data_IF_456441552598
#
_entry.id   IF_456441552598
#
_cell.length_a   1.000
_cell.length_b   1.000
_cell.length_c   1.000
_cell.angle_alpha   90.00
_cell.angle_beta   90.00
_cell.angle_gamma   90.00
#
_symmetry.space_group_name_H-M   'P 1'
#
loop_
_entity.id
_entity.type
_entity.pdbx_description
1 polymer ?
#
# COMPACT_ATOMS: atom_id res chain seq x y z
N UNK A 1 3.50 18.93 0.07
CA UNK A 1 3.56 19.61 -0.94
C UNK A 1 2.52 20.44 -0.94
N UNK A 2 2.51 21.56 -1.49
CA UNK A 2 1.48 22.24 -1.69
C UNK A 2 0.72 22.64 -2.85
N UNK A 3 -1.11 22.40 -2.71
CA UNK A 3 -1.94 21.85 -4.25
C UNK A 3 -1.74 23.44 -5.19
N UNK A 4 -1.30 24.38 -4.26
CA UNK A 4 -0.97 25.69 -5.16
C UNK A 4 0.29 26.16 -4.71
N UNK A 5 0.91 26.23 -5.97
CA UNK A 5 2.50 27.22 -6.21
C UNK A 5 2.09 28.95 -6.49
N UNK A 6 3.17 29.36 -6.16
CA UNK A 6 3.28 31.26 -6.24
C UNK A 6 2.98 31.32 -7.50
N UNK A 7 3.90 30.20 -8.76
CA UNK A 7 3.84 30.38 -10.28
C UNK A 7 2.08 30.53 -10.28
N UNK A 8 1.10 29.81 -10.18
CA UNK A 8 0.09 29.66 -10.13
C UNK A 8 -0.67 30.97 -9.73
N UNK A 9 -0.45 31.13 -8.60
CA UNK A 9 -1.08 32.55 -8.35
C UNK A 9 -0.43 34.27 -8.99
N UNK A 10 1.05 34.11 -9.43
CA UNK A 10 1.07 35.48 -10.29
C UNK A 10 0.51 34.73 -11.71
N UNK A 11 0.42 33.73 -12.46
CA UNK A 11 -0.12 33.21 -13.72
C UNK A 11 -1.54 33.51 -13.41
N UNK A 12 -2.83 33.39 -12.75
CA UNK A 12 -3.66 33.50 -12.25
C UNK A 12 -4.23 35.24 -12.10
N UNK A 13 -3.63 36.09 -11.64
CA UNK A 13 -3.58 37.20 -11.15
C UNK A 13 -2.77 38.31 -12.12
N UNK A 14 -1.99 37.71 -13.13
CA UNK A 14 -1.27 38.62 -13.97
C UNK A 14 -0.13 39.32 -13.56
N UNK A 15 0.19 38.92 -12.31
CA UNK A 15 1.26 40.00 -11.67
C UNK A 15 2.86 39.70 -11.58
N UNK A 16 3.09 40.31 -11.25
CA UNK A 16 4.89 40.23 -11.16
C UNK A 16 4.95 40.80 -9.39
N UNK A 17 5.70 40.07 -8.60
CA UNK A 17 6.12 40.07 -7.14
C UNK A 17 7.75 40.29 -6.92
N UNK A 18 7.74 41.21 -5.96
CA UNK A 18 9.24 41.12 -5.07
C UNK A 18 9.27 39.59 -4.35
N UNK A 19 10.51 39.37 -3.95
CA UNK A 19 10.69 38.41 -3.50
C UNK A 19 10.31 38.18 -2.03
N UNK A 20 10.24 39.66 -1.32
CA UNK A 20 9.40 39.79 0.10
C UNK A 20 8.00 39.43 -0.33
N UNK A 21 7.72 40.05 -1.43
CA UNK A 21 5.88 39.56 -1.51
C UNK A 21 5.90 37.87 -1.77
N UNK A 22 6.88 37.80 -2.54
CA UNK A 22 6.46 36.03 -2.94
C UNK A 22 6.53 35.24 -1.76
N UNK A 23 7.94 35.71 -0.66
CA UNK A 23 7.84 34.68 0.65
C UNK A 23 6.11 35.38 1.26
N UNK A 24 5.84 36.60 1.54
CA UNK A 24 4.65 36.57 2.38
C UNK A 24 3.54 35.68 1.30
N UNK A 25 3.32 35.71 0.26
CA UNK A 25 2.71 35.02 -0.13
C UNK A 25 2.55 33.73 -0.33
N UNK A 26 3.58 32.58 -0.03
CA UNK A 26 3.75 31.29 -0.05
C UNK A 26 3.01 31.40 1.31
N UNK A 27 3.46 31.94 2.27
CA UNK A 27 2.50 31.95 3.56
C UNK A 27 1.13 32.36 3.52
N UNK A 28 0.38 32.94 3.34
CA UNK A 28 -0.60 33.03 2.49
C UNK A 28 -1.37 31.62 1.96
N UNK A 29 -0.40 30.86 1.29
CA UNK A 29 -1.16 29.65 0.19
C UNK A 29 -1.27 28.63 1.01
N UNK A 30 -0.08 28.88 1.86
CA UNK A 30 -0.02 27.07 3.06
C UNK A 30 -1.08 27.46 3.99
N UNK A 31 -1.34 28.74 4.56
CA UNK A 31 -2.64 28.83 5.09
C UNK A 31 -3.49 29.01 4.73
N UNK A 32 -4.08 29.16 3.87
CA UNK A 32 -5.09 28.98 3.12
C UNK A 32 -5.58 27.36 2.83
N UNK A 33 -4.42 26.33 2.41
CA UNK A 33 -4.77 25.02 2.41
C UNK A 33 -5.24 24.72 3.76
N UNK A 34 -3.87 25.15 4.86
CA UNK A 34 -4.42 24.27 5.92
C UNK A 34 -5.64 24.58 6.75
N UNK A 35 -6.58 25.62 6.03
CA UNK A 35 -7.69 26.32 6.45
C UNK A 35 -8.72 25.26 5.70
N UNK A 36 -8.83 24.65 4.31
CA UNK A 36 -9.54 23.73 3.54
C UNK A 36 -8.82 22.44 4.34
N UNK A 37 -7.98 22.15 4.85
CA UNK A 37 -7.50 20.52 5.30
C UNK A 37 -8.47 20.80 6.67
N UNK A 38 -8.42 21.77 7.38
CA UNK A 38 -9.35 21.96 8.68
C UNK A 38 -10.91 21.49 8.42
N UNK A 39 -11.22 21.88 7.31
CA UNK A 39 -12.48 22.27 6.99
C UNK A 39 -12.97 21.10 6.95
N UNK A 40 -12.36 20.12 5.44
CA UNK A 40 -12.36 18.56 4.79
C UNK A 40 -12.31 17.75 6.27
N UNK A 41 -11.69 18.02 7.85
CA UNK A 41 -11.01 17.16 8.13
C UNK A 41 -10.24 15.77 7.81
N UNK A 42 -9.84 16.51 6.61
CA UNK A 42 -8.91 15.26 6.13
C UNK A 42 -7.62 16.74 5.10
N UNK A 43 -6.59 15.61 4.50
CA UNK A 43 -5.60 16.26 3.90
C UNK A 43 -6.09 16.04 2.38
N UNK A 44 -5.94 17.55 2.17
CA UNK A 44 -6.00 17.64 0.08
C UNK A 44 -4.90 17.35 -0.86
N UNK A 45 -3.73 16.46 -0.05
CA UNK A 45 -2.80 15.93 -1.17
C UNK A 45 -2.57 14.43 -0.64
N UNK A 46 -2.10 13.99 -1.47
CA UNK A 46 -1.78 12.62 -1.19
C UNK A 46 -0.62 12.36 -0.49
N UNK A 47 -0.48 11.10 0.34
CA UNK A 47 1.09 11.24 1.69
C UNK A 47 1.02 10.10 2.07
N UNK A 48 2.20 9.70 1.70
CA UNK A 48 2.47 8.03 2.26
C UNK A 48 2.56 8.35 3.91
N UNK A 49 1.57 7.05 4.81
CA UNK A 49 1.42 7.41 6.21
C UNK A 49 1.56 5.45 6.17
N UNK A 50 2.04 5.62 7.58
CA UNK A 50 2.03 4.80 8.79
C UNK A 50 0.70 4.64 9.30
N UNK A 51 0.20 3.65 9.80
CA UNK A 51 -0.77 3.74 10.67
C UNK A 51 -0.84 2.49 11.15
N UNK A 52 -0.91 1.94 12.48
CA UNK A 52 -1.09 1.07 13.96
C UNK A 52 -2.70 0.92 13.71
N UNK A 53 -3.59 -0.21 13.58
CA UNK A 53 -4.76 -0.99 13.79
C UNK A 53 -4.73 -2.03 15.32
N UNK A 54 -5.59 -2.01 16.26
CA UNK A 54 -5.25 -3.22 16.73
C UNK A 54 -6.83 -4.21 16.49
N UNK A 55 -6.67 -5.20 16.04
CA UNK A 55 -7.48 -6.17 15.65
C UNK A 55 -8.66 -5.99 16.56
N UNK A 56 -9.90 -5.46 16.21
CA UNK A 56 -10.81 -5.48 17.79
C UNK A 56 -11.30 -6.89 17.82
N UNK A 57 -11.48 -7.30 19.27
CA UNK A 57 -12.00 -8.68 19.70
C UNK A 57 -13.60 -8.08 19.67
N UNK A 58 -14.20 -8.43 18.77
CA UNK A 58 -15.82 -8.54 18.16
C UNK A 58 -16.47 -9.48 19.53
N UNK A 59 -15.71 -10.41 20.53
CA UNK A 59 -16.30 -11.53 21.25
C UNK A 59 -16.65 -11.22 22.38
N UNK A 60 -16.44 -10.12 22.79
CA UNK A 60 -16.75 -9.79 24.18
C UNK A 60 -18.47 -9.52 24.28
N UNK A 61 -18.84 -11.02 24.57
CA UNK A 61 -20.22 -11.43 24.77
C UNK A 61 -21.41 -12.62 23.83
N UNK A 62 -20.14 -13.12 22.78
CA UNK A 62 -20.62 -13.67 22.30
C UNK A 62 -19.68 -15.38 22.41
N UNK A 63 -20.26 -16.42 22.73
CA UNK A 63 -19.47 -18.01 22.81
C UNK A 63 -18.91 -18.16 21.89
N UNK A 64 -18.13 -18.52 22.04
CA UNK A 64 -16.67 -18.76 21.14
C UNK A 64 -17.18 -20.52 19.79
N UNK A 65 -18.70 -20.84 20.58
CA UNK A 65 -19.11 -21.66 20.12
C UNK A 65 -20.71 -21.35 18.52
N UNK A 66 -20.19 -19.69 18.92
CA UNK A 66 -21.41 -19.36 17.62
C UNK A 66 -20.77 -18.76 16.30
N UNK A 67 -19.26 -19.24 16.30
CA UNK A 67 -18.79 -18.85 15.04
C UNK A 67 -19.18 -20.11 14.40
N UNK A 68 -19.22 -19.54 12.89
CA UNK A 68 -20.02 -20.29 12.28
C UNK A 68 -18.81 -21.82 11.47
N UNK A 69 -19.46 -22.84 12.28
CA UNK A 69 -18.67 -24.29 12.00
C UNK A 69 -19.77 -24.44 10.00
N UNK A 70 -19.01 -24.42 9.48
CA UNK A 70 -19.27 -25.36 8.36
C UNK A 70 -19.63 -26.85 8.60
N UNK A 71 -20.17 -26.88 8.63
CA UNK A 71 -21.26 -28.42 8.43
C UNK A 71 -20.82 -29.38 7.85
N UNK A 72 -20.32 -28.72 6.34
CA UNK A 72 -20.51 -29.27 5.01
C UNK A 72 -19.17 -30.21 4.66
N UNK A 73 -17.89 -30.08 5.62
CA UNK A 73 -16.87 -30.54 5.26
C UNK A 73 -16.66 -31.73 6.25
N UNK A 74 -16.77 -32.90 5.31
CA UNK A 74 -16.38 -34.25 5.60
C UNK A 74 -15.70 -34.37 6.66
N UNK A 75 -16.27 -35.42 7.62
CA UNK A 75 -16.23 -35.49 9.48
C UNK A 75 -14.19 -36.46 9.18
N UNK A 76 -13.67 -36.82 7.99
CA UNK A 76 -12.55 -37.39 7.57
C UNK A 76 -11.26 -36.65 7.85
N UNK A 77 -11.53 -35.87 8.05
CA UNK A 77 -9.75 -34.32 8.43
C UNK A 77 -10.46 -33.40 9.77
N UNK A 78 -9.12 -34.00 10.53
CA UNK A 78 -9.39 -33.81 12.05
C UNK A 78 -8.89 -32.11 11.91
N UNK A 79 -9.44 -31.62 11.00
CA UNK A 79 -8.60 -29.99 10.93
C UNK A 79 -10.07 -29.38 11.54
N UNK A 80 -10.23 -28.31 12.19
CA UNK A 80 -11.06 -27.36 12.49
C UNK A 80 -10.83 -26.27 11.39
N UNK A 81 -11.62 -25.92 10.35
CA UNK A 81 -10.73 -24.78 9.31
C UNK A 81 -11.60 -23.99 10.09
N UNK A 82 -11.10 -22.75 11.37
CA UNK A 82 -11.61 -22.09 11.32
C UNK A 82 -11.75 -20.97 10.11
N UNK A 83 -12.31 -20.55 9.51
CA UNK A 83 -12.99 -19.40 8.32
C UNK A 83 -13.07 -18.06 9.57
N UNK A 84 -11.94 -17.49 9.54
CA UNK A 84 -11.77 -16.47 9.88
C UNK A 84 -12.45 -15.35 9.25
N UNK A 85 -13.68 -14.87 9.91
CA UNK A 85 -14.28 -13.89 8.97
C UNK A 85 -13.68 -12.55 8.84
N UNK A 86 -13.18 -11.69 7.53
CA UNK A 86 -12.33 -10.91 6.74
C UNK A 86 -12.74 -9.63 8.07
N UNK A 87 -12.23 -8.83 7.82
CA UNK A 87 -11.93 -7.89 8.92
C UNK A 87 -11.52 -6.80 8.00
N UNK A 88 -12.28 -5.55 7.63
CA UNK A 88 -12.07 -4.17 7.11
C UNK A 88 -11.23 -2.90 8.36
N UNK A 89 -10.08 -3.33 7.72
CA UNK A 89 -9.67 -1.97 8.74
C UNK A 89 -9.32 -0.82 7.82
N UNK A 90 -10.27 0.25 8.86
CA UNK A 90 -10.64 1.64 7.91
C UNK A 90 -9.18 2.44 8.20
N UNK A 91 -8.84 2.79 6.99
CA UNK A 91 -7.72 4.08 7.16
C UNK A 91 -7.84 5.61 7.48
N UNK A 92 -7.47 6.23 7.72
CA UNK A 92 -7.56 7.69 8.42
C UNK A 92 -7.56 8.44 7.03
N UNK A 93 -6.29 8.57 5.96
CA UNK A 93 -6.11 8.83 5.27
C UNK A 93 -6.95 8.38 3.85
N UNK A 94 -8.25 8.56 3.70
CA UNK A 94 -8.91 7.96 2.78
C UNK A 94 -9.12 9.17 1.53
N UNK A 95 -9.26 8.67 -0.33
CA UNK A 95 -9.01 7.54 -0.11
C UNK A 95 -7.51 7.12 -0.12
N UNK A 96 -7.54 5.46 -0.71
CA UNK A 96 -6.43 4.77 -0.54
C UNK A 96 -5.94 4.65 -2.20
N UNK A 97 -4.94 5.12 -2.69
CA UNK A 97 -4.39 5.02 -3.93
C UNK A 97 -3.17 4.03 -4.08
N UNK A 98 -2.32 3.57 -3.09
CA UNK A 98 -1.52 2.62 -3.03
C UNK A 98 -1.19 1.96 -1.44
N UNK A 99 -0.90 0.83 -1.94
CA UNK A 99 -0.74 0.26 -0.22
C UNK A 99 0.63 -0.27 -0.31
N UNK A 100 1.52 0.06 0.05
CA UNK A 100 3.32 -0.39 0.31
C UNK A 100 3.29 -1.10 0.88
N UNK A 101 3.10 -1.40 1.96
CA UNK A 101 2.91 -2.69 2.82
C UNK A 101 1.94 -2.76 4.36
N UNK A 102 1.36 -4.21 4.77
CA UNK A 102 0.25 -4.67 5.67
C UNK A 102 1.47 -5.89 6.53
N UNK A 103 1.49 -5.10 7.68
CA UNK A 103 2.07 -6.25 8.88
C UNK A 103 1.33 -6.53 9.77
N UNK A 104 1.17 -7.67 9.98
CA UNK A 104 0.67 -8.38 11.29
C UNK A 104 1.38 -8.46 12.54
N UNK A 105 1.17 -8.09 13.34
CA UNK A 105 2.62 -8.84 15.03
C UNK A 105 1.04 -9.01 15.87
N UNK A 106 1.79 -9.92 16.30
CA UNK A 106 0.90 -10.87 17.37
C UNK A 106 1.46 -10.72 18.59
N UNK A 107 0.91 -10.83 19.86
CA UNK A 107 1.15 -10.90 21.10
C UNK A 107 2.61 -11.81 21.47
N UNK A 108 3.22 -12.50 20.66
CA UNK A 108 4.48 -13.31 20.75
C UNK A 108 5.61 -12.35 20.16
N UNK A 109 5.44 -10.83 19.58
CA UNK A 109 6.03 -10.60 18.72
C UNK A 109 6.70 -10.00 17.72
N UNK A 110 6.84 -11.64 17.33
CA UNK A 110 6.83 -11.73 15.35
C UNK A 110 6.04 -10.96 14.65
N UNK A 111 6.60 -9.69 13.47
CA UNK A 111 6.14 -9.49 12.72
C UNK A 111 6.09 -10.44 11.16
N UNK A 112 5.06 -10.24 10.62
CA UNK A 112 5.31 -10.74 9.84
C UNK A 112 4.28 -10.44 8.29
N UNK A 113 5.06 -9.80 7.31
CA UNK A 113 4.53 -8.94 6.11
C UNK A 113 3.27 -10.26 5.56
N UNK A 114 1.91 -9.50 5.32
CA UNK A 114 0.89 -9.84 4.57
C UNK A 114 1.15 -9.90 2.90
N UNK A 115 0.76 -10.51 2.65
CA UNK A 115 0.63 -10.80 0.72
C UNK A 115 -0.96 -10.33 0.48
N UNK A 116 -0.39 -9.88 -0.76
CA UNK A 116 -2.06 -9.25 -1.45
C UNK A 116 -2.49 -10.19 -2.38
N UNK A 117 -3.96 -10.58 -2.16
CA UNK A 117 -4.91 -11.61 -2.75
C UNK A 117 -4.47 -11.08 -4.30
N UNK A 118 -4.25 -10.08 -4.68
CA UNK A 118 -4.53 -10.19 -6.03
C UNK A 118 -3.09 -10.91 -6.91
N UNK A 119 -3.69 -11.55 -7.77
CA UNK A 119 -2.69 -12.25 -8.84
C UNK A 119 -1.89 -11.09 -9.72
N UNK A 120 -0.50 -11.04 -9.26
CA UNK A 120 0.36 -10.09 -10.56
C UNK A 120 1.36 -10.69 -10.94
N UNK A 121 1.75 -10.24 -12.20
CA UNK A 121 2.78 -10.72 -13.17
C UNK A 121 3.58 -9.81 -13.46
N UNK A 122 5.07 -10.51 -13.97
CA UNK A 122 5.82 -9.73 -14.29
C UNK A 122 6.93 -10.72 -14.75
N UNK A 123 7.80 -9.88 -15.93
CA UNK A 123 8.62 -10.63 -16.95
C UNK A 123 9.84 -10.54 -16.89
N UNK A 124 10.90 -11.61 -16.64
CA UNK A 124 12.12 -11.43 -16.30
C UNK A 124 12.41 -11.22 -17.16
N UNK A 125 13.80 -10.05 -16.98
CA UNK A 125 14.89 -9.50 -17.81
C UNK A 125 16.00 -10.33 -17.27
N UNK A 126 16.43 -10.72 -16.44
CA UNK A 126 17.60 -11.25 -15.95
C UNK A 126 17.51 -11.88 -14.39
N UNK A 127 18.40 -12.60 -13.83
CA UNK A 127 18.38 -13.10 -12.52
C UNK A 127 19.42 -14.14 -12.14
N UNK A 128 19.72 -13.84 -10.76
CA UNK A 128 21.16 -13.95 -10.05
C UNK A 128 21.07 -14.59 -9.19
N UNK A 129 21.40 -15.76 -8.75
CA UNK A 129 21.83 -16.94 -7.74
C UNK A 129 22.66 -16.39 -6.52
N UNK A 130 22.17 -16.52 -5.44
CA UNK A 130 23.16 -15.60 -4.00
C UNK A 130 22.68 -16.42 -3.02
N UNK A 131 23.65 -17.24 -2.83
CA UNK A 131 23.18 -18.44 -1.88
C UNK A 131 22.05 -19.22 -1.96
N UNK A 132 21.15 -19.49 -1.26
CA UNK A 132 19.66 -19.99 -1.03
C UNK A 132 18.79 -18.90 -1.32
N UNK A 133 18.97 -17.74 -2.16
CA UNK A 133 17.93 -16.88 -2.95
C UNK A 133 18.67 -16.38 -4.18
N UNK A 134 17.46 -16.16 -5.04
CA UNK A 134 17.89 -15.94 -6.66
C UNK A 134 16.57 -14.46 -6.22
N UNK A 135 17.46 -13.41 -7.09
CA UNK A 135 17.51 -12.07 -7.41
C UNK A 135 16.83 -12.34 -9.05
N UNK A 136 15.67 -11.31 -9.25
CA UNK A 136 15.24 -11.75 -10.51
C UNK A 136 15.03 -9.74 -10.32
N UNK A 137 15.74 -9.58 -12.08
CA UNK A 137 15.10 -8.43 -12.19
C UNK A 137 13.60 -8.35 -13.42
N UNK A 138 13.39 -7.44 -13.22
CA UNK A 138 11.49 -7.47 -13.76
C UNK A 138 10.91 -6.35 -13.60
N UNK A 139 10.22 -5.52 -14.04
CA UNK A 139 9.40 -4.21 -13.87
C UNK A 139 8.46 -5.34 -12.78
N UNK A 140 8.13 -4.54 -11.76
CA UNK A 140 6.92 -5.44 -10.61
C UNK A 140 6.11 -4.63 -9.80
N UNK A 141 5.34 -4.97 -9.39
CA UNK A 141 4.59 -4.05 -8.17
C UNK A 141 4.04 -5.32 -7.02
N UNK A 142 4.99 -6.16 -7.16
CA UNK A 142 4.95 -7.02 -6.07
C UNK A 142 5.18 -6.80 -4.64
N UNK A 143 4.30 -7.51 -3.82
CA UNK A 143 4.62 -6.84 -2.45
C UNK A 143 5.58 -8.30 -1.52
N UNK A 144 6.05 -8.02 -0.69
CA UNK A 144 7.08 -8.62 0.34
C UNK A 144 5.49 -9.77 1.07
N UNK A 145 6.50 -10.93 1.09
CA UNK A 145 5.31 -11.91 1.51
C UNK A 145 4.79 -12.59 0.82
N UNK A 146 3.85 -12.26 -0.54
CA UNK A 146 3.49 -12.74 -1.90
C UNK A 146 4.60 -14.15 -2.13
N UNK A 147 3.66 -14.72 -2.51
CA UNK A 147 4.25 -16.18 -3.00
C UNK A 147 4.56 -16.33 -4.64
N UNK A 148 5.83 -16.26 -4.90
CA UNK A 148 6.05 -16.07 -6.85
C UNK A 148 6.09 -17.53 -7.01
N UNK A 149 5.52 -17.71 -8.01
CA UNK A 149 5.91 -18.63 -9.30
C UNK A 149 6.63 -18.03 -10.31
N UNK A 150 7.57 -18.46 -10.57
CA UNK A 150 8.65 -18.27 -11.99
C UNK A 150 8.64 -19.72 -12.96
N UNK A 151 8.46 -19.49 -14.19
CA UNK A 151 8.06 -20.26 -15.15
C UNK A 151 8.63 -19.88 -16.28
N UNK A 152 9.07 -20.63 -17.01
CA UNK A 152 9.12 -20.52 -18.80
C UNK A 152 10.29 -19.59 -18.82
N UNK A 153 11.76 -19.85 -18.54
CA UNK A 153 12.79 -19.59 -17.39
C UNK A 153 14.33 -20.24 -18.14
N UNK A 154 15.08 -19.76 -18.57
CA UNK A 154 16.10 -20.76 -19.25
C UNK A 154 17.09 -19.99 -18.45
N UNK A 155 17.88 -20.80 -17.87
CA UNK A 155 18.12 -22.76 -17.45
C UNK A 155 16.57 -22.79 -16.56
N UNK A 156 15.83 -24.19 -16.50
CA UNK A 156 14.81 -24.56 -15.83
C UNK A 156 15.39 -24.61 -14.31
N UNK A 157 16.60 -24.75 -13.72
CA UNK A 157 17.04 -24.72 -12.52
C UNK A 157 16.86 -23.48 -12.09
N UNK A 158 16.88 -22.26 -12.23
CA UNK A 158 16.11 -21.03 -12.16
C UNK A 158 14.76 -21.11 -11.61
N UNK A 159 13.37 -21.89 -12.28
CA UNK A 159 12.36 -22.11 -11.80
C UNK A 159 12.33 -22.20 -10.12
N UNK A 160 11.33 -21.34 -10.17
CA UNK A 160 10.41 -21.26 -8.82
C UNK A 160 9.30 -21.52 -8.49
N UNK A 161 8.21 -22.02 -7.58
CA UNK A 161 7.21 -22.71 -7.77
C UNK A 161 6.79 -22.07 -6.09
N UNK A 162 5.58 -21.36 -5.70
CA UNK A 162 5.01 -20.92 -4.70
C UNK A 162 5.98 -20.32 -3.47
N UNK A 163 7.05 -19.53 -3.75
CA UNK A 163 8.48 -19.30 -2.88
C UNK A 163 7.86 -17.87 -2.63
N UNK A 164 8.46 -17.69 -1.30
CA UNK A 164 7.65 -16.19 -0.18
C UNK A 164 8.65 -15.35 -1.06
N UNK A 165 8.43 -13.82 -1.53
CA UNK A 165 8.97 -12.66 -2.00
C UNK A 165 9.74 -12.10 -0.68
N UNK A 166 10.85 -12.23 -0.10
CA UNK A 166 11.36 -11.46 0.61
C UNK A 166 12.30 -10.26 0.57
N UNK A 167 12.21 -9.48 -0.57
CA UNK A 167 13.34 -8.32 -0.59
C UNK A 167 12.37 -7.77 -2.16
N UNK A 168 11.98 -6.55 -2.40
CA UNK A 168 11.18 -5.92 -3.34
C UNK A 168 11.42 -5.20 -3.79
N UNK A 169 11.86 -4.10 -5.33
CA UNK A 169 11.96 -3.13 -5.26
C UNK A 169 11.19 -3.18 -7.02
N UNK A 170 10.93 -1.99 -7.26
CA UNK A 170 10.51 -1.57 -8.73
C UNK A 170 10.79 -1.99 -9.66
N UNK A 171 12.16 -2.45 -9.58
CA UNK A 171 12.82 -3.66 -10.97
C UNK A 171 13.59 -4.39 -10.45
N UNK A 172 13.22 -4.86 -9.28
CA UNK A 172 13.99 -6.42 -9.13
C UNK A 172 12.67 -6.83 -7.89
N UNK A 173 12.78 -8.58 -7.74
CA UNK A 173 12.41 -9.28 -6.36
C UNK A 173 13.35 -9.86 -5.99
N UNK A 174 12.92 -10.40 -4.74
CA UNK A 174 14.19 -11.76 -4.44
C UNK A 174 13.14 -12.87 -3.80
N UNK A 175 14.07 -13.80 -3.89
CA UNK A 175 12.93 -15.15 -3.12
C UNK A 175 13.88 -15.73 -2.59
N UNK A 176 13.53 -15.79 -1.17
CA UNK A 176 14.11 -16.62 -0.03
C UNK A 176 13.94 -18.54 -0.79
N UNK A 177 14.56 -19.05 0.18
CA UNK A 177 14.30 -20.64 0.25
C UNK A 177 14.75 -21.56 -1.05
N UNK A 178 15.47 -21.04 -1.68
CA UNK A 178 15.58 -20.84 -3.45
C UNK A 178 16.57 -22.41 -3.54
N UNK A 179 16.58 -23.31 -2.28
CA UNK A 179 17.86 -24.10 -2.26
C UNK A 179 17.43 -25.32 -3.43
N UNK A 180 18.89 -25.33 -4.91
CA UNK A 180 18.69 -25.79 -6.03
C UNK A 180 18.96 -24.95 -7.03
N UNK A 181 18.34 -23.93 -6.71
CA UNK A 181 18.83 -22.95 -7.66
C UNK A 181 19.85 -22.80 -8.42
N UNK A 182 20.63 -22.55 -9.60
CA UNK A 182 21.83 -23.02 -10.22
C UNK A 182 21.72 -22.82 -11.32
N UNK A 183 23.23 -21.78 -12.03
CA UNK A 183 23.16 -21.30 -13.02
C UNK A 183 22.77 -20.26 -13.44
N UNK A 184 23.25 -19.63 -14.41
CA UNK A 184 23.49 -18.23 -15.44
C UNK A 184 21.81 -17.95 -16.36
N UNK A 185 21.07 -16.91 -16.23
CA UNK A 185 19.94 -16.34 -17.14
C UNK A 185 20.82 -16.34 -18.17
N UNK A 186 19.70 -16.91 -19.22
CA UNK A 186 19.90 -17.10 -20.61
C UNK A 186 18.72 -15.87 -21.35
N UNK A 187 17.50 -16.73 -20.70
CA UNK A 187 16.20 -15.65 -21.36
C UNK A 187 14.78 -16.22 -20.94
N UNK A 188 14.32 -15.79 -20.93
CA UNK A 188 12.56 -16.23 -20.82
C UNK A 188 12.42 -15.78 -19.46
N UNK A 189 11.03 -16.33 -19.04
CA UNK A 189 10.81 -15.95 -17.50
C UNK A 189 9.15 -15.14 -17.47
N UNK A 190 8.75 -15.97 -16.48
CA UNK A 190 7.45 -15.48 -16.26
C UNK A 190 7.07 -15.41 -15.01
N UNK A 191 7.04 -14.31 -14.40
CA UNK A 191 6.82 -14.20 -13.15
C UNK A 191 5.25 -14.14 -12.29
N UNK A 192 4.43 -14.77 -11.56
CA UNK A 192 3.40 -14.40 -11.06
C UNK A 192 3.54 -14.96 -9.48
N UNK A 193 2.70 -13.77 -9.19
CA UNK A 193 3.01 -13.53 -7.77
C UNK A 193 1.40 -13.58 -7.20
N UNK A 194 0.88 -14.92 -6.41
CA UNK A 194 0.03 -14.77 -5.55
C UNK A 194 -0.24 -14.58 -4.32
N UNK A 195 -1.38 -13.75 -3.56
CA UNK A 195 -1.73 -13.69 -2.39
C UNK A 195 -2.79 -13.99 -1.68
N UNK A 196 -3.35 -14.30 -0.97
CA UNK A 196 -4.62 -14.38 -0.03
C UNK A 196 -4.82 -13.98 1.29
N UNK A 197 -3.53 -12.61 2.07
CA UNK A 197 -3.74 -12.16 2.84
C UNK A 197 -4.80 -11.20 3.55
N UNK A 198 -5.10 -10.35 2.25
CA UNK A 198 -5.73 -8.91 2.37
C UNK A 198 -6.40 -8.64 1.14
N UNK A 199 -7.11 -7.89 0.84
CA UNK A 199 -7.81 -7.06 -0.45
C UNK A 199 -7.83 -5.46 0.31
N UNK A 200 -7.20 -4.73 -0.95
CA UNK A 200 -7.11 -3.41 -0.84
C UNK A 200 -8.69 -2.25 -0.96
N UNK A 201 -9.16 -1.63 -0.48
CA UNK A 201 -10.30 -1.18 -1.15
C UNK A 201 -10.44 0.35 -0.49
N UNK A 202 -10.66 1.23 -1.54
CA UNK A 202 -10.44 2.59 -1.35
C UNK A 202 -10.54 3.12 0.28
N UNK A 203 -11.33 2.82 0.97
CA UNK A 203 -11.48 3.34 2.13
C UNK A 203 -10.46 2.10 3.38
N UNK A 204 -10.06 1.31 3.32
CA UNK A 204 -9.51 0.86 3.97
C UNK A 204 -8.94 -0.86 3.47
N UNK A 205 -7.93 -1.93 3.91
CA UNK A 205 -7.68 -2.79 3.46
C UNK A 205 -8.79 -4.08 4.43
N UNK A 206 -8.89 -5.34 3.66
CA UNK A 206 -9.36 -6.29 4.45
C UNK A 206 -8.84 -7.87 4.82
N UNK A 207 -9.00 -7.76 6.02
CA UNK A 207 -7.90 -8.86 5.96
C UNK A 207 -8.33 -10.19 6.07
N UNK A 208 -8.03 -10.98 5.45
CA UNK A 208 -8.43 -12.59 5.99
C UNK A 208 -7.40 -13.34 6.70
N UNK A 209 -6.38 -12.91 7.07
CA UNK A 209 -5.59 -13.29 8.35
C UNK A 209 -5.84 -12.16 9.76
N UNK A 210 -5.34 -12.95 10.94
CA UNK A 210 -4.91 -12.46 11.64
C UNK A 210 -5.98 -12.24 12.96
N UNK A 211 -5.87 -12.69 14.43
CA UNK A 211 -6.27 -12.49 15.48
C UNK A 211 -6.88 -11.40 16.39
N UNK A 212 -7.92 -11.56 16.87
CA UNK A 212 -7.99 -10.70 18.15
C UNK A 212 -7.39 -9.69 18.84
N UNK A 213 -6.99 -8.92 19.16
CA UNK A 213 -6.13 -7.97 19.99
C UNK A 213 -4.23 -7.98 18.98
N UNK A 214 -4.53 -8.47 17.70
CA UNK A 214 -2.88 -8.68 16.93
C UNK A 214 -3.08 -7.05 16.27
N UNK A 215 -1.96 -6.51 16.49
CA UNK A 215 -1.54 -5.49 16.04
C UNK A 215 -1.31 -5.54 14.39
N UNK A 216 -2.00 -4.21 13.71
CA UNK A 216 -1.77 -4.16 12.20
C UNK A 216 -1.12 -3.15 11.98
N UNK A 217 -0.03 -3.15 10.81
CA UNK A 217 0.64 -1.58 10.39
C UNK A 217 0.68 -1.57 9.15
N UNK A 218 -0.56 -0.29 8.39
CA UNK A 218 -0.66 -0.38 7.21
C UNK A 218 0.33 0.57 6.79
N UNK A 219 1.28 0.31 5.52
CA UNK A 219 1.96 1.82 4.90
C UNK A 219 1.25 1.54 3.63
N UNK A 220 1.06 3.19 3.34
CA UNK A 220 0.08 3.46 1.88
C UNK A 220 0.00 4.96 1.89
N UNK A 221 -0.03 5.07 0.35
CA UNK A 221 -0.39 6.34 -0.05
C UNK A 221 -1.95 6.96 0.22
N UNK A 222 -2.30 7.77 1.02
CA UNK A 222 -3.40 8.08 0.94
C UNK A 222 -4.24 9.67 1.25
N UNK A 223 -5.41 9.90 1.06
CA UNK A 223 -5.58 11.56 1.04
C UNK A 223 -6.21 11.74 -0.09
N UNK A 224 -6.67 13.13 -0.49
CA UNK A 224 -7.41 13.45 -1.53
C UNK A 224 -6.27 13.81 -2.95
N UNK A 225 -6.40 13.15 -3.75
CA UNK A 225 -5.69 14.30 -5.02
C UNK A 225 -6.24 15.63 -5.44
N UNK A 226 -5.98 16.62 -4.20
CA UNK A 226 -6.72 17.91 -4.77
C UNK A 226 -5.85 18.24 -6.40
N UNK A 227 -4.52 17.83 -6.64
CA UNK A 227 -4.42 18.20 -7.89
C UNK A 227 -5.39 17.96 -8.84
N UNK A 228 -5.83 16.46 -8.82
CA UNK A 228 -7.15 16.31 -9.91
C UNK A 228 -8.38 16.86 -9.39
N UNK A 229 -8.30 17.69 -8.60
CA UNK A 229 -9.76 18.36 -8.15
C UNK A 229 -9.45 19.65 -8.62
N UNK A 230 -9.56 20.43 -9.81
CA UNK A 230 -9.28 21.07 -9.96
C UNK A 230 -10.32 22.70 -9.03
N UNK A 231 -11.35 22.16 -8.69
CA UNK A 231 -11.91 23.68 -7.70
C UNK A 231 -11.70 23.81 -6.37
N UNK A 232 -10.76 22.82 -6.12
CA UNK A 232 -9.95 23.06 -4.63
C UNK A 232 -8.98 24.27 -4.96
N UNK A 233 -8.13 23.67 -5.96
CA UNK A 233 -6.90 24.97 -6.56
C UNK A 233 -7.67 25.70 -6.94
N UNK A 234 -8.81 26.28 -7.30
CA UNK A 234 -9.27 27.52 -7.87
C UNK A 234 -9.73 28.14 -6.49
N UNK A 235 -10.47 27.10 -5.70
CA UNK A 235 -11.10 27.70 -4.32
C UNK A 235 -9.61 28.70 -3.49
N UNK A 236 -8.22 28.41 -3.34
CA UNK A 236 -7.53 28.76 -3.06
C UNK A 236 -6.61 29.77 -3.68
N UNK A 237 -6.78 29.98 -4.84
CA UNK A 237 -6.20 30.91 -5.77
C UNK A 237 -7.11 32.08 -5.72
N UNK A 238 -8.42 32.31 -5.70
CA UNK A 238 -9.39 33.02 -5.29
C UNK A 238 -9.20 33.74 -3.85
N UNK A 239 -9.15 33.38 -3.09
CA UNK A 239 -9.24 33.13 -2.14
C UNK A 239 -7.80 34.35 -1.39
N UNK A 240 -6.82 33.35 -2.28
CA UNK A 240 -5.38 34.09 -1.96
C UNK A 240 -5.23 35.46 -2.42
N UNK A 241 -5.96 35.74 -4.05
CA UNK A 241 -5.85 36.90 -4.63
C UNK A 241 -6.63 37.79 -3.76
N UNK A 242 -7.51 37.65 -3.19
CA UNK A 242 -8.04 38.85 -1.88
C UNK A 242 -7.09 39.06 -1.05
N UNK A 243 -6.35 38.11 -0.34
CA UNK A 243 -5.68 38.78 0.59
C UNK A 243 -4.15 39.61 0.16
N UNK A 244 -3.98 39.23 -1.06
CA UNK A 244 -2.79 39.65 -2.05
C UNK A 244 -3.23 40.98 -2.53
N UNK A 245 -4.62 41.56 -3.11
CA UNK A 245 -4.88 42.71 -3.13
C UNK A 245 -5.11 43.44 -2.09
N UNK A 246 -4.65 43.17 -0.99
CA UNK A 246 -5.25 43.97 0.38
C UNK A 246 -4.01 44.37 0.88
N UNK A 247 -2.60 43.67 0.79
CA UNK A 247 -1.29 43.60 0.74
C UNK A 247 -0.99 45.09 -0.19
#
# INVERSE_FOLDING_TARGET
MSLVGIQDLKTYMDISLTQRQEDAVTDILDGLQSELEAFLGRPVTQNEVTEEHVIPSYFQGVPATSFFYDHSLDSTETGLNYIQPSQVIYARNTPISNVKRVTIRNLSADEMNLAEAIQKKATITSASVNGASVVFTANNDFTIGQRVTVSDITPSSLQVSGREITAVTDTTFTVGDAAGASGSYVSGGLATATGNDYTVHRYGVELYRGFPNDVVSITYTGGLDGSAIKMFKLMILRAASREVQNM
#
